data_IF_726748920567
#
_entry.id   IF_726748920567
#
_cell.length_a   1.000
_cell.length_b   1.000
_cell.length_c   1.000
_cell.angle_alpha   90.00
_cell.angle_beta   90.00
_cell.angle_gamma   90.00
#
_symmetry.space_group_name_H-M   'P 1'
#
loop_
_entity.id
_entity.type
_entity.pdbx_description
1 polymer ?
#
# COMPACT_ATOMS: atom_id res chain seq x y z
N UNK A 1 -16.15 -0.78 -1.38
CA UNK A 1 -16.57 -0.73 -2.77
C UNK A 1 -16.14 -1.93 -3.62
N UNK A 2 -16.79 -2.14 -4.77
CA UNK A 2 -15.99 -3.56 -4.96
C UNK A 2 -17.02 -3.69 -6.51
N UNK A 3 -16.28 -3.52 -7.70
CA UNK A 3 -17.15 -3.53 -8.99
C UNK A 3 -18.48 -2.62 -9.02
N UNK A 4 -18.20 -1.77 -8.07
CA UNK A 4 -19.61 -0.65 -8.09
C UNK A 4 -19.06 0.76 -9.07
N UNK A 5 -20.49 1.15 -8.98
CA UNK A 5 -20.59 2.36 -9.27
C UNK A 5 -19.54 3.49 -8.48
N UNK A 6 -18.49 4.33 -8.69
CA UNK A 6 -18.45 5.61 -8.15
C UNK A 6 -19.04 6.19 -7.64
N UNK A 7 -18.16 6.18 -6.15
CA UNK A 7 -19.57 7.29 -4.91
C UNK A 7 -18.71 7.76 -4.18
N UNK A 8 -18.54 9.18 -4.64
CA UNK A 8 -17.88 10.40 -3.69
C UNK A 8 -18.55 10.72 -2.80
N UNK A 9 -18.01 11.25 -1.56
CA UNK A 9 -18.92 11.76 -0.74
C UNK A 9 -17.96 13.39 -0.27
N UNK A 10 -17.95 14.58 -0.12
CA UNK A 10 -17.59 15.40 0.42
C UNK A 10 -17.82 16.12 1.53
N UNK A 11 -17.67 16.83 2.56
CA UNK A 11 -18.44 17.99 3.13
C UNK A 11 -17.72 19.07 2.67
N UNK A 12 -18.61 20.46 2.35
CA UNK A 12 -17.68 21.64 1.68
C UNK A 12 -17.59 22.64 2.95
N UNK A 13 -17.70 22.33 4.16
CA UNK A 13 -17.36 22.75 5.50
C UNK A 13 -16.76 21.49 6.54
N UNK A 14 -15.88 22.61 7.42
CA UNK A 14 -15.41 21.23 8.65
C UNK A 14 -16.72 20.89 9.71
N UNK A 15 -16.75 19.64 9.93
CA UNK A 15 -17.80 19.62 10.30
C UNK A 15 -19.33 19.23 9.83
N UNK A 16 -19.41 19.67 8.99
CA UNK A 16 -20.60 19.67 7.86
C UNK A 16 -21.15 18.18 7.33
N UNK A 17 -22.35 18.56 6.98
CA UNK A 17 -22.93 16.99 6.34
C UNK A 17 -22.01 16.67 4.87
N UNK A 18 -21.84 15.70 4.59
CA UNK A 18 -21.30 15.05 3.69
C UNK A 18 -22.30 14.85 1.79
N UNK A 19 -21.96 15.63 1.45
CA UNK A 19 -22.40 15.89 0.29
C UNK A 19 -22.49 14.97 -0.93
N UNK A 20 -22.80 14.07 -1.90
CA UNK A 20 -22.94 13.55 -3.13
C UNK A 20 -22.00 14.61 -4.13
N UNK A 21 -20.92 14.10 -3.82
CA UNK A 21 -19.83 14.93 -5.46
C UNK A 21 -19.18 13.85 -6.62
N UNK A 22 -19.99 12.87 -6.61
CA UNK A 22 -19.68 11.94 -7.21
C UNK A 22 -19.70 12.00 -8.81
N UNK A 23 -19.97 13.27 -9.39
CA UNK A 23 -20.09 13.86 -10.92
C UNK A 23 -18.93 14.76 -10.92
N UNK A 24 -18.36 15.10 -9.86
CA UNK A 24 -17.01 16.09 -10.09
C UNK A 24 -15.82 14.74 -10.46
N UNK A 25 -15.90 14.25 -10.36
CA UNK A 25 -15.08 12.95 -10.57
C UNK A 25 -14.91 13.02 -12.10
N UNK A 26 -13.19 13.26 -12.48
CA UNK A 26 -13.50 12.97 -14.07
C UNK A 26 -12.96 11.72 -14.99
N UNK A 27 -14.29 10.94 -14.46
CA UNK A 27 -14.66 9.74 -15.10
C UNK A 27 -15.41 9.35 -15.72
N UNK A 28 -16.01 8.82 -16.79
CA UNK A 28 -17.11 8.41 -17.09
C UNK A 28 -18.20 7.37 -16.30
N UNK A 29 -19.80 7.76 -16.28
CA UNK A 29 -20.51 7.49 -15.32
C UNK A 29 -20.58 6.22 -15.33
N UNK A 30 -20.06 5.39 -16.09
CA UNK A 30 -20.02 4.05 -16.38
C UNK A 30 -18.83 3.03 -15.57
N UNK A 31 -17.79 4.02 -15.06
CA UNK A 31 -16.79 4.11 -14.44
C UNK A 31 -16.71 3.18 -12.87
N UNK A 32 -15.65 1.61 -12.83
CA UNK A 32 -16.22 1.10 -11.29
C UNK A 32 -15.00 1.20 -10.98
N UNK A 33 -14.63 1.49 -9.78
CA UNK A 33 -13.63 1.70 -9.01
C UNK A 33 -13.42 0.73 -7.74
N UNK A 34 -12.17 0.01 -7.62
CA UNK A 34 -12.30 -0.63 -6.47
C UNK A 34 -10.62 -0.26 -5.80
N UNK A 35 -10.23 -0.40 -4.28
CA UNK A 35 -9.66 -0.40 -3.76
C UNK A 35 -9.07 1.12 -3.85
N UNK A 36 -9.47 2.55 -3.23
CA UNK A 36 -9.29 3.60 -3.13
C UNK A 36 -7.93 3.95 -2.09
N UNK A 37 -6.89 4.37 -2.47
CA UNK A 37 -5.83 4.61 -2.04
C UNK A 37 -5.54 6.10 -1.78
N UNK A 38 -5.49 7.12 -0.46
CA UNK A 38 -5.97 8.35 -0.72
C UNK A 38 -4.33 8.83 0.10
N UNK A 39 -4.03 10.34 -0.16
CA UNK A 39 -2.99 11.02 0.78
C UNK A 39 -2.74 12.26 0.35
N UNK A 40 -2.55 12.76 1.47
CA UNK A 40 -2.60 14.63 1.30
C UNK A 40 -1.27 14.83 1.03
N UNK A 41 -1.18 15.81 -0.18
CA UNK A 41 0.03 16.35 -0.46
C UNK A 41 0.95 17.69 0.60
N UNK A 42 1.57 17.71 0.80
CA UNK A 42 2.22 19.07 1.81
C UNK A 42 1.26 20.58 1.31
N UNK A 43 0.68 20.81 0.10
CA UNK A 43 0.22 21.97 0.05
C UNK A 43 -1.47 21.74 -0.03
N UNK A 44 -2.11 20.74 0.16
CA UNK A 44 -3.01 20.67 0.57
C UNK A 44 -4.22 19.98 -0.30
N UNK A 45 -3.54 19.72 -1.48
CA UNK A 45 -3.68 18.66 -2.54
C UNK A 45 -4.20 17.14 -2.04
N UNK A 46 -5.04 16.41 -2.89
CA UNK A 46 -5.20 15.29 -2.43
C UNK A 46 -4.97 14.39 -3.51
N UNK A 47 -4.26 13.26 -3.18
CA UNK A 47 -3.78 11.94 -4.57
C UNK A 47 -4.82 10.73 -4.04
N UNK A 48 -5.25 10.30 -5.04
CA UNK A 48 -5.86 9.11 -5.02
C UNK A 48 -5.85 7.77 -5.94
N UNK A 49 -5.39 7.21 -5.49
CA UNK A 49 -5.03 6.42 -6.36
C UNK A 49 -6.11 5.05 -6.35
N UNK A 50 -6.36 4.10 -7.92
CA UNK A 50 -7.48 3.51 -7.50
C UNK A 50 -7.52 2.44 -8.56
N UNK A 51 -7.83 1.42 -8.27
CA UNK A 51 -7.83 -0.20 -9.22
C UNK A 51 -9.25 0.78 -10.28
N UNK A 52 -9.08 0.59 -11.82
CA UNK A 52 -10.04 0.75 -12.57
C UNK A 52 -10.77 -0.75 -12.43
N UNK A 53 -12.65 -0.56 -12.76
CA UNK A 53 -13.10 -2.09 -12.82
C UNK A 53 -12.95 -3.05 -13.90
N UNK A 54 -13.71 -3.77 -14.12
CA UNK A 54 -13.46 -4.83 -14.89
C UNK A 54 -13.61 -4.63 -16.09
N UNK A 55 -12.64 -5.08 -16.85
CA UNK A 55 -12.37 -4.21 -18.55
C UNK A 55 -12.85 -5.90 -19.43
N UNK A 56 -13.44 -6.13 -20.32
CA UNK A 56 -13.72 -7.22 -21.31
C UNK A 56 -12.20 -7.30 -22.17
N UNK A 57 -11.49 -6.67 -22.02
CA UNK A 57 -9.89 -6.90 -22.76
C UNK A 57 -9.12 -7.40 -21.74
N UNK A 58 -9.31 -7.41 -20.88
CA UNK A 58 -8.47 -8.06 -19.93
C UNK A 58 -7.49 -7.14 -18.91
N UNK A 59 -8.19 -6.19 -19.33
CA UNK A 59 -7.37 -5.16 -18.14
C UNK A 59 -7.65 -4.40 -17.11
N UNK A 60 -7.20 -4.49 -15.64
CA UNK A 60 -7.61 -3.72 -14.43
C UNK A 60 -6.20 -2.74 -13.72
N UNK A 61 -6.41 -1.58 -14.94
CA UNK A 61 -5.34 -0.22 -14.47
C UNK A 61 -5.48 0.04 -13.03
N UNK A 62 -4.45 0.28 -12.59
CA UNK A 62 -4.14 1.56 -11.87
C UNK A 62 -4.37 3.04 -12.39
N UNK A 63 -5.06 3.63 -11.74
CA UNK A 63 -5.19 5.39 -12.36
C UNK A 63 -5.30 6.57 -10.88
N UNK A 64 -4.29 6.99 -10.99
CA UNK A 64 -3.92 8.20 -10.30
C UNK A 64 -5.01 9.19 -10.33
N UNK A 65 -5.59 10.01 -9.60
CA UNK A 65 -6.36 11.09 -9.64
C UNK A 65 -5.84 12.68 -8.60
N UNK A 66 -5.89 13.89 -8.60
CA UNK A 66 -5.98 14.77 -8.08
C UNK A 66 -6.72 15.50 -8.13
N UNK A 67 -7.27 15.91 -6.72
CA UNK A 67 -8.08 16.94 -6.02
C UNK A 67 -6.78 18.00 -5.92
N UNK A 68 -7.70 19.32 -6.32
CA UNK A 68 -6.52 20.73 -7.05
C UNK A 68 -7.29 20.93 -5.43
N UNK A 69 -6.46 21.50 -4.56
CA UNK A 69 -7.38 22.28 -3.12
C UNK A 69 -8.14 23.38 -3.53
N UNK A 70 -6.86 24.17 -4.11
CA UNK A 70 -6.81 25.77 -4.76
C UNK A 70 -7.98 26.17 -6.34
N UNK A 71 -7.79 25.28 -6.80
CA UNK A 71 -9.42 25.05 -7.73
C UNK A 71 -10.46 24.25 -7.56
N UNK A 72 -10.51 23.72 -6.47
CA UNK A 72 -11.64 22.38 -6.34
C UNK A 72 -11.86 21.72 -7.00
N UNK A 73 -11.02 21.57 -7.60
CA UNK A 73 -11.62 20.32 -8.75
C UNK A 73 -10.40 19.00 -8.77
N UNK A 74 -11.07 18.02 -9.49
CA UNK A 74 -10.20 16.66 -9.37
C UNK A 74 -10.04 16.80 -10.92
N UNK A 75 -8.66 16.10 -11.12
CA UNK A 75 -8.15 15.56 -12.55
C UNK A 75 -7.24 14.76 -12.58
N UNK A 76 -7.54 13.66 -13.51
CA UNK A 76 -6.41 12.21 -14.41
C UNK A 76 -5.29 12.97 -13.95
N UNK A 77 -4.24 12.25 -13.04
CA UNK A 77 -3.14 12.53 -13.38
C UNK A 77 -2.29 11.48 -14.68
N UNK A 78 -2.67 9.96 -14.29
CA UNK A 78 -2.01 9.30 -15.03
C UNK A 78 -2.65 7.90 -15.05
N UNK A 79 -2.51 6.30 -16.16
CA UNK A 79 -2.86 5.36 -15.64
C UNK A 79 -1.22 5.08 -15.12
N UNK A 80 -0.98 4.29 -13.85
CA UNK A 80 0.47 4.25 -13.45
C UNK A 80 0.33 2.93 -13.84
N UNK A 81 -0.03 1.66 -14.10
CA UNK A 81 -0.36 0.52 -14.32
C UNK A 81 -1.38 0.09 -15.03
N UNK A 82 -0.76 -0.55 -16.08
CA UNK A 82 -1.82 -1.43 -17.21
C UNK A 82 -1.20 -2.97 -17.82
N UNK A 83 -1.74 -3.69 -17.74
CA UNK A 83 -1.05 -5.13 -18.49
C UNK A 83 -2.04 -5.87 -18.52
N UNK A 84 -1.82 -6.32 -19.76
CA UNK A 84 -3.07 -7.51 -20.37
C UNK A 84 -2.83 -8.93 -19.56
N UNK A 85 -4.35 -9.08 -19.13
CA UNK A 85 -4.79 -10.11 -17.91
C UNK A 85 -4.12 -9.94 -16.93
N UNK A 86 -3.66 -8.95 -16.19
CA UNK A 86 -3.51 -8.60 -15.09
C UNK A 86 -4.06 -7.26 -14.32
N UNK A 87 -4.49 -7.64 -13.33
CA UNK A 87 -4.81 -6.74 -12.08
C UNK A 87 -3.96 -5.95 -11.27
N UNK A 88 -4.10 -4.43 -11.57
CA UNK A 88 -3.11 -3.85 -10.58
C UNK A 88 -3.98 -3.52 -9.01
N UNK A 89 -3.25 -3.69 -8.36
CA UNK A 89 -3.40 -3.61 -6.92
C UNK A 89 -3.14 -2.24 -6.24
N UNK A 90 -3.55 -1.39 -5.82
CA UNK A 90 -3.12 -0.47 -4.98
C UNK A 90 -2.53 -0.40 -3.35
N UNK A 91 -1.67 -0.46 -2.84
CA UNK A 91 -1.34 -0.72 -1.52
C UNK A 91 -0.82 0.38 -0.66
N UNK A 92 -0.43 1.64 -1.20
CA UNK A 92 0.15 2.52 -0.35
C UNK A 92 0.90 4.16 -0.98
N UNK A 93 0.59 5.42 -0.71
CA UNK A 93 0.89 6.59 -1.06
C UNK A 93 1.35 7.42 -0.01
N UNK A 94 2.56 7.62 -0.21
CA UNK A 94 3.28 9.04 0.89
C UNK A 94 4.29 9.94 -0.27
N UNK A 95 3.94 11.04 0.77
CA UNK A 95 4.85 12.26 -0.01
C UNK A 95 6.31 11.94 0.88
N UNK A 96 7.22 12.30 0.15
CA UNK A 96 8.33 12.95 0.83
C UNK A 96 8.28 14.22 1.17
N UNK A 97 9.65 14.61 1.61
CA UNK A 97 9.95 15.83 1.97
C UNK A 97 9.74 16.51 1.03
N UNK A 98 10.28 16.71 0.03
CA UNK A 98 10.76 17.43 -1.33
C UNK A 98 9.23 17.48 -2.37
N UNK A 99 7.87 16.83 -1.95
CA UNK A 99 6.59 16.79 -1.97
C UNK A 99 6.45 15.94 -3.50
N UNK A 100 7.36 14.90 -3.47
CA UNK A 100 7.64 14.14 -4.51
C UNK A 100 6.33 12.67 -3.91
N UNK A 101 5.68 12.12 -4.65
CA UNK A 101 4.88 11.16 -4.46
C UNK A 101 5.56 9.67 -4.57
N UNK A 102 5.83 8.96 -3.69
CA UNK A 102 5.85 7.10 -3.52
C UNK A 102 4.81 6.55 -3.83
N UNK A 103 4.70 5.45 -4.70
CA UNK A 103 3.51 4.98 -5.08
C UNK A 103 3.69 3.22 -5.13
N UNK A 104 3.36 2.42 -4.36
CA UNK A 104 3.36 0.88 -3.92
C UNK A 104 2.09 0.49 -4.40
N UNK A 105 2.06 -0.84 -5.44
CA UNK A 105 1.39 -1.16 -5.85
C UNK A 105 1.54 -2.92 -5.99
N UNK A 106 0.29 -3.69 -6.06
CA UNK A 106 1.40 -5.54 -6.52
C UNK A 106 0.35 -5.78 -7.65
N UNK A 107 0.35 -6.76 -8.36
CA UNK A 107 -0.03 -7.67 -9.68
C UNK A 107 -1.10 -8.46 -9.30
N UNK A 108 -1.70 -9.27 -10.00
CA UNK A 108 -2.77 -10.69 -9.56
C UNK A 108 -3.19 -10.73 -11.02
N UNK A 109 -3.05 -12.00 -11.57
CA UNK A 109 -3.86 -12.46 -12.73
C UNK A 109 -5.53 -11.63 -12.53
N UNK A 110 -5.57 -11.40 -13.94
CA UNK A 110 -7.01 -11.38 -14.17
C UNK A 110 -8.18 -12.37 -14.05
N UNK A 111 -9.06 -12.34 -13.84
CA UNK A 111 -9.92 -10.75 -13.74
C UNK A 111 -9.81 -11.12 -11.84
N UNK A 112 -9.60 -12.17 -11.23
CA UNK A 112 -9.87 -12.19 -9.94
C UNK A 112 -8.76 -12.81 -9.27
N UNK A 113 -7.98 -13.29 -8.92
CA UNK A 113 -7.27 -13.80 -8.11
C UNK A 113 -6.58 -13.52 -6.67
N UNK A 114 -6.64 -14.48 -5.36
CA UNK A 114 -6.42 -14.21 -4.42
C UNK A 114 -4.80 -13.92 -4.31
N UNK A 115 -4.05 -14.44 -4.95
CA UNK A 115 -2.90 -14.21 -4.90
C UNK A 115 -2.28 -12.92 -5.71
N UNK A 116 -1.34 -12.77 -5.22
CA UNK A 116 -0.44 -11.12 -5.74
C UNK A 116 1.01 -11.72 -5.85
N UNK A 117 1.47 -10.76 -6.56
CA UNK A 117 2.71 -10.78 -7.02
C UNK A 117 3.58 -9.53 -7.26
N UNK A 118 4.91 -9.68 -7.61
CA UNK A 118 5.47 -8.68 -8.04
C UNK A 118 4.95 -7.21 -7.38
N UNK A 119 5.46 -6.85 -5.99
CA UNK A 119 5.33 -6.16 -5.67
C UNK A 119 6.10 -4.74 -6.13
N UNK A 120 5.99 -3.87 -6.42
CA UNK A 120 6.09 -2.58 -7.00
C UNK A 120 6.19 -1.70 -6.94
N UNK A 121 7.10 -0.45 -7.11
CA UNK A 121 7.28 0.79 -6.86
C UNK A 121 7.44 1.57 -8.20
N UNK A 122 6.75 3.40 -7.88
CA UNK A 122 7.21 4.07 -9.03
C UNK A 122 7.00 5.80 -7.89
N UNK A 123 7.80 6.43 -8.09
CA UNK A 123 7.80 7.86 -7.81
C UNK A 123 7.19 8.84 -9.25
N UNK A 124 6.27 9.64 -8.33
CA UNK A 124 5.63 10.47 -9.30
C UNK A 124 6.34 12.03 -8.29
N UNK A 125 7.02 12.91 -9.17
CA UNK A 125 6.94 14.37 -9.50
C UNK A 125 6.39 15.41 -9.70
N UNK A 126 5.25 16.02 -8.83
CA UNK A 126 4.20 16.88 -9.28
C UNK A 126 4.42 17.97 -9.96
N UNK A 127 5.89 18.11 -8.98
CA UNK A 127 6.50 19.44 -9.99
C UNK A 127 7.14 19.47 -11.78
N UNK A 128 7.32 18.37 -12.09
CA UNK A 128 7.43 17.88 -13.32
C UNK A 128 6.75 17.02 -14.28
N UNK A 129 6.03 16.35 -13.64
CA UNK A 129 4.76 15.48 -13.96
C UNK A 129 5.51 14.63 -14.66
N UNK A 130 6.37 13.94 -13.95
CA UNK A 130 7.39 12.56 -14.14
C UNK A 130 7.39 11.66 -13.34
N UNK A 131 7.32 10.51 -14.11
CA UNK A 131 7.65 9.10 -13.22
C UNK A 131 8.67 8.80 -12.97
N UNK A 132 9.53 8.23 -11.87
CA UNK A 132 11.09 7.64 -11.60
C UNK A 132 10.54 6.03 -11.46
N UNK A 133 11.89 5.47 -11.01
CA UNK A 133 12.00 4.54 -10.59
C UNK A 133 12.50 4.93 -9.23
N UNK A 134 13.11 3.64 -7.94
CA UNK A 134 13.76 4.53 -6.93
C UNK A 134 15.34 4.66 -6.90
N UNK A 135 15.86 4.34 -8.18
CA UNK A 135 17.24 4.76 -8.83
C UNK A 135 17.23 6.15 -9.74
N UNK A 136 15.88 6.65 -9.43
CA UNK A 136 15.93 8.02 -10.34
C UNK A 136 15.91 7.97 -11.56
N UNK A 137 15.71 6.73 -12.44
CA UNK A 137 15.70 6.72 -13.46
C UNK A 137 14.04 7.15 -14.33
N UNK A 138 13.90 7.53 -15.44
CA UNK A 138 12.95 7.69 -16.07
C UNK A 138 11.95 6.83 -15.86
N UNK A 139 10.77 6.80 -16.51
CA UNK A 139 9.85 5.86 -16.68
C UNK A 139 8.62 6.31 -17.08
N UNK A 140 8.38 5.25 -18.51
CA UNK A 140 7.20 5.44 -19.02
C UNK A 140 5.99 4.92 -18.99
N UNK A 141 4.59 5.46 -18.82
CA UNK A 141 3.39 5.20 -18.16
C UNK A 141 2.69 4.72 -19.59
N UNK A 142 1.57 3.91 -19.20
CA UNK A 142 1.63 2.61 -18.00
C UNK A 142 2.81 1.60 -17.67
N UNK A 143 3.12 1.50 -16.58
CA UNK A 143 3.61 0.23 -16.11
C UNK A 143 3.39 -1.09 -16.70
N UNK A 144 4.16 -2.02 -16.93
CA UNK A 144 3.85 -3.60 -16.63
C UNK A 144 4.75 -4.07 -15.66
N UNK A 145 4.43 -5.29 -15.24
CA UNK A 145 5.61 -6.24 -14.01
C UNK A 145 6.52 -5.92 -14.82
N UNK A 146 7.31 -5.99 -16.35
CA UNK A 146 8.21 -6.16 -17.10
C UNK A 146 8.96 -4.56 -17.05
N UNK A 147 8.58 -3.52 -17.15
CA UNK A 147 9.47 -2.45 -16.95
C UNK A 147 8.86 -1.72 -15.16
N UNK A 148 7.75 -2.29 -14.57
CA UNK A 148 7.83 -1.71 -13.55
C UNK A 148 9.33 -1.93 -12.14
N UNK A 149 9.48 -1.30 -11.25
CA UNK A 149 10.52 -0.98 -10.38
C UNK A 149 9.43 -2.45 -9.13
N UNK A 150 10.48 -3.35 -9.57
CA UNK A 150 9.56 -4.47 -8.98
C UNK A 150 10.88 -4.59 -7.43
N UNK A 151 9.81 -4.42 -7.08
CA UNK A 151 10.51 -5.08 -5.02
C UNK A 151 11.13 -6.38 -4.64
N UNK A 152 9.90 -7.27 -5.01
CA UNK A 152 9.72 -8.30 -4.81
C UNK A 152 9.56 -9.08 -5.98
N UNK A 153 10.25 -9.64 -6.28
CA UNK A 153 10.35 -10.71 -7.92
C UNK A 153 9.65 -12.15 -7.52
N UNK A 154 9.16 -12.49 -8.53
CA UNK A 154 8.53 -13.56 -8.59
C UNK A 154 9.48 -14.78 -8.10
N UNK A 155 9.26 -15.82 -7.17
CA UNK A 155 10.01 -16.84 -6.85
C UNK A 155 9.69 -17.82 -7.84
N UNK A 156 10.68 -18.86 -8.39
CA UNK A 156 11.19 -19.70 -9.41
C UNK A 156 9.87 -20.29 -9.53
N UNK A 157 8.86 -21.18 -8.89
CA UNK A 157 7.26 -21.26 -8.49
C UNK A 157 6.58 -20.65 -8.95
N UNK A 158 6.94 -19.10 -8.81
CA UNK A 158 5.15 -18.56 -8.53
C UNK A 158 5.15 -18.15 -10.04
N UNK A 159 3.95 -18.27 -10.26
CA UNK A 159 3.12 -17.76 -12.08
C UNK A 159 1.77 -17.19 -11.15
N UNK A 160 1.44 -16.59 -12.08
CA UNK A 160 0.52 -15.73 -12.21
C UNK A 160 -0.73 -16.68 -12.80
N UNK A 161 -1.63 -17.46 -11.85
CA UNK A 161 -2.83 -18.19 -11.78
C UNK A 161 -4.19 -17.55 -11.58
N UNK A 162 -5.11 -17.70 -13.09
CA UNK A 162 -6.49 -17.39 -12.65
C UNK A 162 -6.97 -18.40 -11.65
N UNK A 163 -7.66 -17.98 -10.68
CA UNK A 163 -8.71 -19.16 -9.39
C UNK A 163 -8.96 -17.98 -8.67
N UNK A 164 -10.04 -18.30 -8.55
CA UNK A 164 -11.41 -18.01 -7.62
C UNK A 164 -11.18 -18.26 -6.16
N UNK A 165 -10.33 -19.01 -5.46
CA UNK A 165 -9.42 -19.25 -4.61
C UNK A 165 -7.92 -19.33 -3.99
N UNK A 166 -8.01 -19.25 -3.12
CA UNK A 166 -6.37 -19.78 -2.87
C UNK A 166 -5.57 -20.78 -3.09
N UNK A 167 -4.76 -21.12 -4.07
CA UNK A 167 -4.21 -22.01 -4.25
C UNK A 167 -3.07 -22.79 -3.45
N UNK A 168 -3.00 -21.65 -2.50
CA UNK A 168 -1.37 -22.06 -2.04
C UNK A 168 0.07 -21.36 -2.57
N UNK A 169 0.88 -21.44 -2.40
CA UNK A 169 2.26 -21.63 -2.87
C UNK A 169 2.79 -19.82 -2.97
N UNK A 170 3.83 -19.06 -3.15
CA UNK A 170 4.63 -18.17 -3.23
C UNK A 170 3.64 -17.00 -3.61
N UNK A 171 3.76 -15.75 -2.43
CA UNK A 171 3.31 -14.17 -3.09
C UNK A 171 3.12 -13.51 -2.55
N UNK A 172 3.11 -12.28 -2.80
CA UNK A 172 2.66 -10.81 -1.84
C UNK A 172 1.54 -10.62 -1.45
N UNK A 173 1.12 -10.05 -0.41
CA UNK A 173 -0.14 -9.31 0.25
C UNK A 173 0.33 -8.26 1.17
N UNK A 174 -0.96 -7.31 0.64
CA UNK A 174 -0.41 -5.87 1.63
C UNK A 174 0.84 -5.39 1.83
N UNK A 175 0.74 -4.53 0.83
CA UNK A 175 2.11 -3.57 1.34
C UNK A 175 1.73 -2.37 2.61
N UNK A 176 2.90 -1.63 2.93
CA UNK A 176 3.33 -0.59 3.72
C UNK A 176 4.08 0.27 3.39
N UNK A 177 3.76 1.52 3.06
CA UNK A 177 5.83 2.46 2.61
C UNK A 177 5.59 3.77 3.71
N UNK A 178 6.88 3.67 4.11
CA UNK A 178 7.29 5.05 4.64
C UNK A 178 8.28 5.36 3.59
N UNK A 179 8.82 6.62 4.32
CA UNK A 179 10.07 7.31 3.46
C UNK A 179 11.43 7.84 4.41
N UNK A 180 12.38 7.67 4.35
CA UNK A 180 13.82 7.39 4.91
C UNK A 180 13.95 9.61 5.23
N UNK A 181 15.16 9.48 6.14
CA UNK A 181 15.37 10.94 6.30
C UNK A 181 16.14 11.59 5.06
N UNK A 182 16.20 10.73 3.65
CA UNK A 182 17.37 10.73 2.37
C UNK A 182 16.00 10.72 1.80
N UNK A 183 14.82 10.73 1.46
CA UNK A 183 14.27 10.31 0.77
C UNK A 183 13.77 9.25 0.04
N UNK A 184 14.15 8.15 0.43
CA UNK A 184 14.61 6.51 0.04
C UNK A 184 12.59 6.12 0.35
N UNK A 185 12.39 5.22 -0.45
CA UNK A 185 11.59 4.12 0.29
C UNK A 185 11.93 3.49 0.61
N UNK A 186 10.80 2.72 2.39
CA UNK A 186 10.87 1.78 2.71
C UNK A 186 9.54 1.11 2.98
N UNK A 187 9.65 -0.48 3.09
CA UNK A 187 8.68 -1.04 2.45
C UNK A 187 8.39 -1.99 3.40
N UNK A 188 6.93 -2.04 4.62
CA UNK A 188 6.76 -3.36 4.94
C UNK A 188 6.09 -4.30 3.86
N UNK A 189 5.84 -5.45 3.91
CA UNK A 189 4.70 -6.22 3.36
C UNK A 189 4.59 -7.86 3.81
N UNK A 190 3.87 -8.58 3.46
CA UNK A 190 3.71 -9.78 3.78
C UNK A 190 4.10 -10.65 2.33
N UNK A 191 5.14 -11.69 2.85
CA UNK A 191 5.22 -12.50 1.73
C UNK A 191 5.05 -14.04 2.05
N UNK A 192 4.30 -14.73 1.31
CA UNK A 192 4.32 -16.59 1.36
C UNK A 192 5.55 -16.79 0.84
N UNK A 193 6.61 -17.49 1.55
CA UNK A 193 7.43 -18.31 0.93
C UNK A 193 7.15 -19.57 -0.28
N UNK A 194 7.98 -20.39 -0.92
CA UNK A 194 7.68 -20.87 -1.39
C UNK A 194 7.50 -22.36 -0.71
N UNK A 195 6.21 -23.76 -0.49
CA UNK A 195 6.41 -24.38 0.25
C UNK A 195 5.36 -24.26 1.48
N UNK A 196 5.21 -22.63 1.73
CA UNK A 196 4.43 -22.17 2.94
C UNK A 196 3.13 -21.84 2.89
N UNK A 197 2.15 -22.33 3.70
CA UNK A 197 1.13 -22.06 3.92
C UNK A 197 0.39 -20.93 4.45
N UNK A 198 1.43 -19.97 5.19
CA UNK A 198 1.22 -18.66 6.25
C UNK A 198 2.69 -17.68 5.34
N UNK A 199 2.28 -16.77 5.88
CA UNK A 199 3.16 -15.29 5.51
C UNK A 199 4.00 -15.41 6.68
N UNK A 200 5.78 -14.54 5.83
CA UNK A 200 6.32 -14.06 6.56
C UNK A 200 6.08 -12.39 6.65
N UNK A 201 6.40 -11.56 8.01
CA UNK A 201 6.72 -9.85 7.63
C UNK A 201 8.22 -9.80 6.98
N UNK A 202 7.90 -8.92 6.12
CA UNK A 202 9.27 -8.82 5.26
C UNK A 202 9.34 -7.27 5.23
N UNK A 203 10.22 -6.79 5.13
CA UNK A 203 11.27 -5.05 4.92
C UNK A 203 11.71 -5.11 3.54
N UNK A 204 11.93 -3.67 2.70
CA UNK A 204 12.56 -4.12 2.30
C UNK A 204 12.95 -2.28 2.25
N UNK A 205 14.06 -1.81 1.86
CA UNK A 205 14.65 -0.36 1.59
C UNK A 205 15.80 -0.50 0.36
N UNK A 206 15.43 0.96 -0.26
CA UNK A 206 16.15 0.98 -1.55
C UNK A 206 17.76 1.72 -1.42
N UNK A 207 18.84 1.24 -1.62
CA UNK A 207 20.01 1.29 -1.13
C UNK A 207 20.96 1.70 -2.69
N UNK A 208 22.12 1.71 -2.37
CA UNK A 208 23.55 1.83 -3.51
C UNK A 208 23.34 0.53 -4.53
N UNK A 209 22.84 -0.39 -3.68
CA UNK A 209 22.86 -1.70 -4.46
C UNK A 209 21.86 -2.16 -5.32
N UNK A 210 20.63 -1.07 -4.72
CA UNK A 210 18.97 -1.76 -5.03
C UNK A 210 18.05 -1.88 -3.93
N UNK A 211 17.01 -2.32 -4.14
CA UNK A 211 16.10 -2.91 -3.37
C UNK A 211 17.29 -4.14 -2.16
N UNK A 212 17.12 -4.19 -0.89
CA UNK A 212 17.65 -5.05 0.23
C UNK A 212 16.44 -5.53 0.68
N UNK A 213 16.54 -6.83 0.90
CA UNK A 213 15.19 -7.32 1.51
C UNK A 213 15.53 -8.29 2.47
N UNK A 214 14.97 -7.95 3.94
CA UNK A 214 14.83 -8.46 5.19
C UNK A 214 13.49 -9.84 5.48
N UNK A 215 13.97 -10.23 6.50
CA UNK A 215 12.72 -10.94 6.98
C UNK A 215 12.52 -10.32 8.18
N UNK A 216 11.67 -9.51 8.52
CA UNK A 216 10.93 -9.28 10.16
C UNK A 216 11.06 -10.16 11.22
N UNK A 217 9.80 -10.64 10.35
CA UNK A 217 9.49 -11.89 11.62
C UNK A 217 8.93 -13.18 10.67
N UNK A 218 9.67 -14.25 11.08
CA UNK A 218 9.43 -15.65 9.82
C UNK A 218 8.34 -16.41 11.04
N UNK A 219 6.85 -16.46 10.73
CA UNK A 219 6.19 -16.78 11.64
C UNK A 219 4.84 -17.00 10.55
N UNK A 220 4.29 -17.74 11.25
CA UNK A 220 3.20 -18.63 10.19
C UNK A 220 1.33 -17.27 10.58
N UNK A 221 1.65 -16.68 9.60
CA UNK A 221 0.15 -15.71 9.69
C UNK A 221 -0.37 -15.70 8.48
N UNK A 222 -2.02 -16.00 8.73
CA UNK A 222 -3.01 -16.54 7.82
C UNK A 222 -3.43 -14.93 7.91
N UNK A 223 -3.88 -14.17 8.37
CA UNK A 223 -4.21 -12.93 8.43
C UNK A 223 -3.57 -11.65 9.06
N UNK A 224 -2.52 -10.78 8.33
CA UNK A 224 -1.44 -9.68 9.23
C UNK A 224 -1.57 -8.70 8.79
N UNK A 225 -2.53 -7.77 9.35
CA UNK A 225 -2.63 -5.97 9.36
C UNK A 225 -0.45 -5.90 9.23
N UNK A 226 -0.45 -4.68 8.77
CA UNK A 226 0.88 -4.83 8.92
C UNK A 226 0.99 -3.41 8.59
N UNK A 227 1.86 -2.13 8.74
CA UNK A 227 1.89 -0.72 8.57
C UNK A 227 3.63 -0.41 8.66
N UNK A 228 3.85 0.77 8.74
CA UNK A 228 5.47 1.07 8.82
C UNK A 228 5.43 2.52 8.74
N UNK A 229 6.55 2.83 9.60
CA UNK A 229 6.90 4.66 9.93
C UNK A 229 8.34 4.57 10.03
N UNK A 230 8.88 5.87 9.53
CA UNK A 230 9.96 5.89 10.02
C UNK A 230 10.84 6.74 10.86
N UNK A 231 11.07 6.54 12.37
CA UNK A 231 11.23 7.09 13.43
C UNK A 231 12.58 7.39 13.58
N UNK A 232 12.88 9.27 13.57
CA UNK A 232 14.24 9.02 13.67
C UNK A 232 15.35 9.09 12.83
N UNK A 233 15.90 7.28 12.57
CA UNK A 233 16.84 7.11 12.10
C UNK A 233 16.52 5.51 11.71
N UNK A 234 15.87 4.99 12.37
CA UNK A 234 15.15 3.52 12.07
C UNK A 234 13.65 3.08 11.73
N UNK A 235 13.39 2.47 10.59
CA UNK A 235 12.08 2.21 10.41
C UNK A 235 11.55 1.49 11.60
N UNK A 236 10.13 1.04 11.90
CA UNK A 236 9.15 0.63 12.57
C UNK A 236 8.27 -0.24 11.83
N UNK A 237 8.18 -1.35 11.89
CA UNK A 237 7.24 -2.02 11.44
C UNK A 237 6.55 -2.63 12.18
N UNK A 238 5.04 -2.56 12.16
CA UNK A 238 4.32 -2.70 13.03
C UNK A 238 3.28 -4.18 12.15
N UNK A 239 3.00 -4.88 13.17
CA UNK A 239 2.19 -5.79 12.47
C UNK A 239 1.48 -6.72 13.73
N UNK A 240 0.26 -7.62 12.93
CA UNK A 240 -0.42 -8.24 13.95
C UNK A 240 -0.14 -9.77 13.05
N UNK A 241 -0.28 -10.56 14.37
CA UNK A 241 -0.20 -12.23 15.13
C UNK A 241 -1.41 -12.34 14.41
N UNK A 242 -1.45 -14.01 14.07
CA UNK A 242 -2.67 -14.76 13.70
C UNK A 242 -3.32 -15.39 15.43
N UNK A 243 -2.20 -15.39 16.22
CA UNK A 243 -2.78 -16.40 17.16
C UNK A 243 -2.04 -15.73 18.68
N UNK A 244 -2.16 -16.38 19.46
CA UNK A 244 -1.62 -15.87 20.86
C UNK A 244 -2.93 -14.69 21.79
N UNK A 245 -2.04 -14.42 22.79
CA UNK A 245 -3.10 -13.28 23.49
C UNK A 245 -2.41 -11.99 23.18
N UNK A 246 -0.69 -11.99 23.05
CA UNK A 246 -0.58 -10.62 22.61
C UNK A 246 0.07 -10.94 20.92
N UNK A 247 -0.86 -10.32 20.40
CA UNK A 247 -1.06 -10.34 18.68
C UNK A 247 -0.28 -8.95 18.00
N UNK A 248 -0.28 -7.75 18.62
CA UNK A 248 0.17 -6.70 17.94
C UNK A 248 1.28 -6.06 18.12
N UNK A 249 2.33 -6.30 17.65
CA UNK A 249 4.12 -5.53 17.73
C UNK A 249 4.13 -4.42 16.70
N UNK A 250 5.81 -4.20 17.57
CA UNK A 250 6.34 -3.22 16.79
C UNK A 250 7.86 -3.93 16.85
N UNK A 251 7.74 -3.85 15.56
CA UNK A 251 9.57 -4.36 15.13
C UNK A 251 10.49 -3.41 15.03
N UNK A 252 11.92 -3.02 15.49
CA UNK A 252 12.94 -2.27 15.01
C UNK A 252 14.42 -3.11 14.99
N UNK A 253 14.98 -2.46 13.59
CA UNK A 253 15.95 -3.40 13.43
C UNK A 253 16.74 -3.03 14.77
N UNK A 254 18.40 -4.00 14.82
CA UNK A 254 19.00 -4.08 15.54
C UNK A 254 20.51 -4.52 14.71
N UNK A 255 21.30 -4.58 15.51
CA UNK A 255 23.15 -5.12 14.75
C UNK A 255 23.19 -6.32 14.68
N UNK A 256 21.98 -7.14 14.66
CA UNK A 256 21.96 -8.53 14.44
C UNK A 256 20.31 -9.06 13.90
N UNK A 257 19.53 -8.22 13.54
CA UNK A 257 18.39 -8.59 13.33
C UNK A 257 16.89 -7.41 13.62
N UNK A 258 16.32 -8.04 14.04
CA UNK A 258 14.69 -7.41 14.43
C UNK A 258 14.90 -7.41 15.84
N UNK A 259 14.59 -6.89 16.88
CA UNK A 259 13.54 -6.88 18.50
C UNK A 259 11.82 -6.33 17.75
N UNK A 260 11.35 -7.13 18.88
CA UNK A 260 9.86 -7.25 18.77
C UNK A 260 9.18 -6.40 20.10
N UNK A 261 8.58 -5.77 20.16
CA UNK A 261 7.52 -5.30 21.74
C UNK A 261 6.64 -5.38 20.90
N UNK A 262 5.57 -5.72 21.98
CA UNK A 262 4.48 -6.20 21.83
C UNK A 262 3.59 -4.39 22.39
N UNK A 263 3.17 -4.08 21.55
CA UNK A 263 2.41 -2.79 21.37
C UNK A 263 0.96 -2.51 22.58
N UNK A 264 0.10 -3.94 22.68
CA UNK A 264 -0.77 -3.77 23.06
C UNK A 264 -1.02 -5.52 24.04
N UNK A 265 -0.20 -5.47 24.81
CA UNK A 265 -0.10 -6.88 25.99
C UNK A 265 -1.56 -7.00 26.45
N UNK A 266 -2.02 -8.06 26.30
CA UNK A 266 -3.06 -9.12 26.75
C UNK A 266 -4.23 -8.76 25.82
N UNK A 267 -3.92 -8.09 24.38
CA UNK A 267 -5.17 -7.89 23.82
C UNK A 267 -4.85 -8.67 22.21
N UNK A 268 -6.21 -9.75 21.66
CA UNK A 268 -6.46 -10.27 20.82
C UNK A 268 -6.53 -9.37 20.00
N UNK A 269 -5.78 -8.40 19.80
CA UNK A 269 -5.72 -7.37 18.38
C UNK A 269 -5.68 -8.18 16.82
N UNK A 270 -6.67 -7.44 15.78
CA UNK A 270 -6.66 -8.30 14.77
C UNK A 270 -6.54 -7.40 13.35
N UNK A 271 -6.38 -6.34 13.84
CA UNK A 271 -6.30 -5.36 12.59
C UNK A 271 -5.56 -3.97 13.48
N UNK A 272 -4.82 -3.47 12.78
CA UNK A 272 -3.91 -2.43 13.23
C UNK A 272 -3.90 -1.21 11.71
N UNK A 273 -3.70 0.08 12.26
CA UNK A 273 -3.16 1.07 10.96
C UNK A 273 -2.25 2.10 12.03
N UNK A 274 -1.16 2.91 11.35
CA UNK A 274 -0.35 3.08 12.25
C UNK A 274 -0.24 4.88 11.74
N UNK A 275 -0.30 5.79 12.19
CA UNK A 275 0.20 7.06 11.13
C UNK A 275 1.17 8.04 12.35
N UNK A 276 2.09 8.43 11.25
CA UNK A 276 3.10 9.67 11.57
C UNK A 276 2.75 10.74 11.97
N UNK A 277 2.44 11.55 13.33
CA UNK A 277 1.99 12.75 13.20
C UNK A 277 3.10 13.54 12.89
N UNK A 278 2.86 15.07 12.85
CA UNK A 278 3.86 15.74 12.73
C UNK A 278 4.95 16.31 13.75
N UNK A 279 4.65 15.55 15.02
CA UNK A 279 5.30 15.84 15.89
C UNK A 279 6.58 14.03 16.15
N UNK A 280 6.44 13.97 15.04
CA UNK A 280 7.07 12.98 15.03
C UNK A 280 6.74 11.10 16.12
N UNK A 281 5.59 11.43 16.47
CA UNK A 281 4.72 10.29 17.26
C UNK A 281 4.18 9.57 16.33
N UNK A 282 4.09 8.51 16.51
CA UNK A 282 3.33 6.92 15.68
C UNK A 282 1.86 7.58 16.40
N UNK A 283 0.81 7.20 15.48
CA UNK A 283 -0.39 7.02 16.56
C UNK A 283 -0.82 5.98 15.55
N UNK A 284 -1.26 4.96 17.08
CA UNK A 284 -1.86 3.53 16.83
C UNK A 284 -3.57 3.56 16.83
N UNK A 285 -3.90 2.83 15.94
CA UNK A 285 -5.20 2.49 16.13
C UNK A 285 -5.56 1.09 15.64
N UNK A 286 -5.63 0.38 16.84
CA UNK A 286 -5.77 -0.98 16.71
C UNK A 286 -7.25 -1.86 17.21
N UNK A 287 -7.54 -2.72 16.48
CA UNK A 287 -9.23 -3.19 16.49
C UNK A 287 -8.71 -4.33 16.91
N UNK A 288 -9.50 -4.95 17.81
CA UNK A 288 -9.67 -6.13 18.71
C UNK A 288 -11.39 -6.57 17.85
N UNK A 289 -11.63 -7.40 16.81
CA UNK A 289 -12.70 -7.11 16.01
C UNK A 289 -13.74 -8.20 16.75
N UNK A 290 -13.15 -8.91 17.37
CA UNK A 290 -14.01 -10.09 18.18
C UNK A 290 -14.90 -9.80 19.42
N UNK A 291 -13.94 -8.48 20.47
CA UNK A 291 -14.84 -7.86 21.56
C UNK A 291 -15.40 -6.90 20.96
N UNK A 292 -15.57 -6.48 19.22
CA UNK A 292 -15.61 -5.02 18.94
C UNK A 292 -15.50 -3.74 19.30
N UNK A 293 -13.56 -4.01 20.00
CA UNK A 293 -13.27 -2.76 20.66
C UNK A 293 -12.64 -1.65 19.88
N UNK A 294 -12.33 -0.77 19.49
CA UNK A 294 -10.82 0.10 19.12
C UNK A 294 -10.47 0.56 20.17
N UNK A 295 -8.77 0.31 19.89
CA UNK A 295 -8.09 1.40 20.83
C UNK A 295 -6.82 2.05 20.20
N UNK A 296 -6.88 3.09 20.83
CA UNK A 296 -6.27 4.13 21.12
C UNK A 296 -5.24 4.19 21.26
N UNK A 297 -3.74 4.18 20.57
CA UNK A 297 -2.38 4.12 21.65
C UNK A 297 -1.33 4.95 20.99
N UNK A 298 -0.54 5.47 21.80
CA UNK A 298 1.03 5.96 21.19
C UNK A 298 2.07 5.47 20.84
N UNK A 299 3.66 5.33 20.19
CA UNK A 299 4.55 4.61 20.46
C UNK A 299 5.65 5.62 19.83
#
# INVERSE_FOLDING_TARGET
MHHDAWHYFRSDTVGGAPQNHSADMPTPTTFKGTYPVLTTAPNGDVYLLIRSGEDAAGYRSGQLFRWDNAASTWSKVAVIGSSLNKSFYPDDLVFDANGDLHILFEWSAFAASPLRHELSYVKYSPSTGSFYKADGSAVSLPLTPGIADIIQPLAPTEAYVQTGSDPGGPGVQSAKLAVDSSGNPVVAYRYREEGSTTFSVKYASYGVDGWNLQTVYNASETKAAIDITWAGSVPRVYYVKSSGTDRAFMAAPTGGGWSQTSIAPGKPIERLSVERNDNGIDILYLVDVTNRKLYYGRN
#
